data_IF_151883699455
#
_entry.id   IF_151883699455
#
_cell.length_a   1.000
_cell.length_b   1.000
_cell.length_c   1.000
_cell.angle_alpha   90.00
_cell.angle_beta   90.00
_cell.angle_gamma   90.00
#
_symmetry.space_group_name_H-M   'P 1'
#
loop_
_entity.id
_entity.type
_entity.pdbx_description
1 polymer ?
#
# COMPACT_ATOMS: atom_id res chain seq x y z
N UNK A 1 63.27 66.10 8.68
CA UNK A 1 63.27 67.39 8.26
C UNK A 1 64.13 67.36 6.38
N UNK A 2 62.75 67.90 6.25
CA UNK A 2 62.18 69.19 5.71
C UNK A 2 61.15 69.00 4.89
N UNK A 3 60.36 69.76 4.97
CA UNK A 3 58.93 69.98 4.47
C UNK A 3 59.07 70.53 2.99
N UNK A 4 58.58 70.15 2.37
CA UNK A 4 58.43 71.28 1.00
C UNK A 4 56.63 71.04 0.15
N UNK A 5 56.35 72.33 0.73
CA UNK A 5 55.06 72.14 -0.03
C UNK A 5 54.36 72.91 -1.41
N UNK A 6 53.86 72.05 -2.27
CA UNK A 6 53.56 73.08 -3.59
C UNK A 6 53.84 73.72 -4.92
N UNK A 7 53.48 74.21 -6.09
CA UNK A 7 51.84 73.74 -6.29
C UNK A 7 51.32 73.67 -7.62
N UNK A 8 50.44 73.00 -8.04
CA UNK A 8 49.54 73.68 -9.20
C UNK A 8 49.80 73.27 -10.09
N UNK A 9 49.99 72.66 -11.65
CA UNK A 9 49.71 73.33 -12.66
C UNK A 9 48.59 72.54 -13.03
N UNK A 10 47.36 72.97 -13.49
CA UNK A 10 45.81 72.75 -14.40
C UNK A 10 46.18 72.76 -15.64
N UNK A 11 45.60 71.22 -16.15
CA UNK A 11 45.04 71.64 -17.75
C UNK A 11 44.38 70.51 -18.14
N UNK A 12 43.40 70.80 -19.02
CA UNK A 12 42.28 70.05 -19.53
C UNK A 12 42.53 68.85 -19.73
N UNK A 13 41.30 67.59 -19.77
CA UNK A 13 41.15 66.49 -20.32
C UNK A 13 39.76 66.55 -20.54
N UNK A 14 39.38 66.30 -21.87
CA UNK A 14 37.99 65.68 -22.71
C UNK A 14 37.76 64.60 -21.58
N UNK A 15 36.08 65.11 -21.10
CA UNK A 15 35.74 63.54 -21.29
C UNK A 15 34.50 63.48 -21.75
N UNK A 16 34.52 62.64 -22.68
CA UNK A 16 33.37 61.53 -23.45
C UNK A 16 32.21 61.16 -22.49
N UNK A 17 30.87 61.79 -23.17
CA UNK A 17 29.55 61.39 -22.70
C UNK A 17 29.49 59.91 -22.86
N UNK A 18 29.72 59.40 -21.31
CA UNK A 18 29.19 57.68 -21.58
C UNK A 18 27.51 58.41 -20.90
N UNK A 19 26.30 57.59 -21.31
CA UNK A 19 25.58 57.03 -21.32
C UNK A 19 25.46 55.70 -20.00
N UNK A 20 24.61 55.87 -19.65
CA UNK A 20 24.46 54.40 -18.93
C UNK A 20 23.55 53.78 -19.37
N UNK A 21 23.63 52.64 -20.05
CA UNK A 21 23.20 51.60 -20.28
C UNK A 21 22.69 50.86 -18.88
N UNK A 22 21.46 51.30 -19.02
CA UNK A 22 20.69 49.76 -17.81
C UNK A 22 20.19 49.07 -18.03
N UNK A 23 21.11 47.50 -18.68
CA UNK A 23 20.50 45.79 -18.31
C UNK A 23 19.76 46.03 -17.33
N UNK A 24 18.37 46.01 -17.85
CA UNK A 24 17.12 45.78 -17.36
C UNK A 24 17.21 44.04 -17.33
N UNK A 25 17.30 43.46 -16.26
CA UNK A 25 17.37 41.91 -16.13
C UNK A 25 15.74 41.81 -15.90
N UNK A 26 14.76 41.65 -16.75
CA UNK A 26 13.86 41.26 -16.34
C UNK A 26 13.63 40.06 -17.54
N UNK A 27 14.06 39.22 -16.69
CA UNK A 27 13.93 37.56 -17.12
C UNK A 27 13.12 37.07 -15.83
N UNK A 28 11.94 37.64 -15.36
CA UNK A 28 10.98 36.97 -14.66
C UNK A 28 11.14 35.41 -14.89
N UNK A 29 11.81 34.16 -14.42
CA UNK A 29 11.68 32.87 -14.29
C UNK A 29 9.97 32.45 -13.91
N UNK A 30 9.09 32.25 -15.14
CA UNK A 30 8.04 31.82 -14.68
C UNK A 30 7.91 30.44 -14.63
N UNK A 31 8.11 30.53 -12.63
CA UNK A 31 7.53 29.09 -12.19
C UNK A 31 6.63 28.32 -13.18
N UNK A 32 6.60 27.20 -13.32
CA UNK A 32 5.64 26.24 -13.98
C UNK A 32 4.34 26.51 -13.16
N UNK A 33 2.83 27.29 -14.20
CA UNK A 33 1.67 27.22 -13.29
C UNK A 33 2.21 25.79 -12.74
N UNK A 34 1.17 26.23 -10.83
CA UNK A 34 1.01 25.46 -10.25
C UNK A 34 -0.03 24.66 -11.08
N UNK A 35 0.24 23.35 -10.94
CA UNK A 35 -1.37 22.73 -11.43
C UNK A 35 -2.27 22.85 -10.77
N UNK A 36 -3.30 23.60 -12.01
CA UNK A 36 -4.65 23.45 -11.01
C UNK A 36 -5.11 22.13 -10.84
N UNK A 37 -6.25 22.77 -10.17
CA UNK A 37 -6.79 21.70 -9.38
C UNK A 37 -7.48 20.69 -10.51
N UNK A 38 -6.93 19.94 -10.80
CA UNK A 38 -7.69 19.02 -12.34
C UNK A 38 -8.67 18.10 -11.65
N UNK A 39 -9.44 18.01 -11.75
CA UNK A 39 -11.01 16.63 -10.85
C UNK A 39 -9.94 15.64 -12.19
N UNK A 40 -9.25 14.64 -10.51
CA UNK A 40 -9.44 13.29 -10.70
C UNK A 40 -10.19 12.51 -11.32
N UNK A 41 -10.10 11.26 -12.38
CA UNK A 41 -11.71 10.27 -12.22
C UNK A 41 -11.16 9.52 -11.70
N UNK A 42 -11.64 9.87 -10.34
CA UNK A 42 -11.60 8.62 -8.60
C UNK A 42 -12.70 9.62 -7.64
N UNK A 43 -13.45 9.00 -7.06
CA UNK A 43 -14.31 9.27 -6.01
C UNK A 43 -14.92 8.17 -5.17
N UNK A 44 -14.67 8.55 -3.99
CA UNK A 44 -15.38 7.40 -2.53
C UNK A 44 -16.97 7.05 -3.27
N UNK A 45 -16.96 5.67 -3.61
CA UNK A 45 -18.02 4.98 -3.45
C UNK A 45 -19.07 5.43 -2.26
N UNK A 46 -20.27 5.14 -1.32
CA UNK A 46 -21.21 5.26 -0.61
C UNK A 46 -20.71 3.33 -0.89
N UNK A 47 -20.76 2.84 0.39
CA UNK A 47 -21.07 1.56 0.55
C UNK A 47 -20.92 1.22 2.43
N UNK A 48 -21.96 0.40 2.42
CA UNK A 48 -22.32 0.22 3.90
C UNK A 48 -21.47 -1.10 4.44
N UNK A 49 -21.34 -2.17 3.30
CA UNK A 49 -20.83 -3.51 3.98
C UNK A 49 -18.83 -3.74 3.23
N UNK A 50 -19.36 -2.65 2.19
CA UNK A 50 -17.77 -2.32 1.59
C UNK A 50 -16.83 -1.66 2.06
N UNK A 51 -15.57 -2.12 2.52
CA UNK A 51 -14.55 -1.42 3.23
C UNK A 51 -14.17 -0.53 2.07
N UNK A 52 -13.80 0.82 2.34
CA UNK A 52 -12.88 2.09 1.53
C UNK A 52 -12.80 1.82 -0.18
N UNK A 53 -14.33 1.69 -0.47
CA UNK A 53 -14.51 1.43 -1.71
C UNK A 53 -13.81 2.95 -2.56
N UNK A 54 -13.45 3.31 -4.04
CA UNK A 54 -12.82 4.26 -4.57
C UNK A 54 -13.21 4.00 -5.87
N UNK A 55 -14.17 4.33 -6.52
CA UNK A 55 -14.38 4.20 -8.36
C UNK A 55 -13.25 4.84 -8.71
N UNK A 56 -12.50 4.55 -9.74
CA UNK A 56 -11.36 5.11 -10.57
C UNK A 56 -11.72 4.53 -11.96
N UNK A 57 -11.94 5.50 -12.97
CA UNK A 57 -12.60 5.96 -14.14
C UNK A 57 -14.15 5.13 -14.07
N UNK A 58 -14.53 4.41 -14.88
CA UNK A 58 -15.59 4.01 -15.43
C UNK A 58 -15.83 2.75 -15.02
N UNK A 59 -14.60 2.23 -14.75
CA UNK A 59 -14.98 0.23 -15.11
C UNK A 59 -14.31 -0.34 -13.45
N UNK A 60 -13.47 0.58 -13.12
CA UNK A 60 -13.03 -0.08 -11.26
C UNK A 60 -13.54 0.29 -10.71
N UNK A 61 -13.44 -0.15 -9.53
CA UNK A 61 -13.52 0.32 -8.37
C UNK A 61 -12.72 -0.51 -7.23
N UNK A 62 -11.90 0.31 -6.58
CA UNK A 62 -10.74 -0.64 -5.50
C UNK A 62 -11.54 -0.59 -4.16
N UNK A 63 -11.27 -1.13 -3.89
CA UNK A 63 -11.14 -1.78 -1.90
C UNK A 63 -10.73 -2.76 -0.81
N UNK A 64 -11.54 -2.87 -0.06
CA UNK A 64 -11.47 -3.75 0.80
C UNK A 64 -12.17 -5.33 0.80
N UNK A 65 -11.79 -5.82 1.66
CA UNK A 65 -12.09 -7.10 1.53
C UNK A 65 -13.60 -7.49 1.73
N UNK A 66 -14.36 -8.09 0.72
CA UNK A 66 -15.80 -8.28 1.11
C UNK A 66 -16.09 -9.35 2.17
N UNK A 67 -16.15 -9.11 3.18
CA UNK A 67 -16.09 -10.40 4.60
C UNK A 67 -17.13 -10.95 4.37
N UNK A 68 -18.27 -10.68 4.19
CA UNK A 68 -20.01 -11.24 4.77
C UNK A 68 -20.69 -11.49 3.54
N UNK A 69 -21.55 -12.31 3.18
CA UNK A 69 -22.61 -12.40 2.49
C UNK A 69 -23.41 -11.23 2.19
N UNK A 70 -23.53 -9.83 2.59
CA UNK A 70 -24.05 -8.58 2.92
C UNK A 70 -23.01 -7.71 1.86
N UNK A 71 -21.35 -8.11 2.09
CA UNK A 71 -20.68 -6.98 1.12
C UNK A 71 -20.63 -8.07 0.19
N UNK A 72 -21.14 -9.06 -0.54
CA UNK A 72 -21.34 -9.58 -1.75
C UNK A 72 -22.33 -9.40 -2.71
N UNK A 73 -23.85 -9.30 -2.07
CA UNK A 73 -25.21 -8.76 -2.23
C UNK A 73 -24.88 -7.19 -2.65
N UNK A 74 -24.08 -6.16 -2.06
CA UNK A 74 -23.29 -5.14 -2.30
C UNK A 74 -23.31 -4.96 -3.67
N UNK A 75 -22.07 -5.78 -3.54
CA UNK A 75 -21.10 -5.77 -4.83
C UNK A 75 -22.19 -5.79 -6.44
N UNK A 76 -23.14 -6.80 -5.82
CA UNK A 76 -23.62 -7.35 -6.82
C UNK A 76 -24.86 -6.06 -7.40
N UNK A 77 -25.22 -5.71 -6.30
CA UNK A 77 -26.04 -4.08 -6.42
C UNK A 77 -25.13 -3.26 -7.13
N UNK A 78 -23.65 -2.66 -6.69
CA UNK A 78 -23.33 -1.77 -7.65
C UNK A 78 -22.64 -2.35 -9.33
N UNK A 79 -23.58 -3.53 -9.23
CA UNK A 79 -23.41 -4.04 -10.82
C UNK A 79 -22.28 -4.63 -11.04
N UNK A 80 -21.37 -5.01 -9.76
CA UNK A 80 -19.87 -5.49 -10.09
C UNK A 80 -20.64 -6.83 -10.81
N UNK A 81 -19.75 -7.45 -11.89
CA UNK A 81 -19.07 -8.78 -12.83
C UNK A 81 -18.30 -10.03 -12.08
N UNK A 82 -17.03 -8.68 -11.97
CA UNK A 82 -15.48 -9.32 -11.80
C UNK A 82 -15.07 -8.89 -10.19
N UNK A 83 -14.16 -9.57 -9.24
CA UNK A 83 -13.49 -9.61 -8.25
C UNK A 83 -12.33 -10.02 -8.59
N UNK A 84 -11.50 -9.02 -8.49
CA UNK A 84 -9.42 -9.31 -8.50
C UNK A 84 -9.17 -9.18 -7.00
N UNK A 85 -8.78 -10.14 -6.24
CA UNK A 85 -8.39 -10.04 -5.14
C UNK A 85 -6.87 -9.54 -5.45
N UNK A 86 -6.14 -8.99 -4.86
CA UNK A 86 -4.81 -8.30 -5.28
C UNK A 86 -4.34 -8.62 -3.37
N UNK A 87 -5.05 -9.15 -2.87
CA UNK A 87 -4.27 -9.68 -1.30
C UNK A 87 -3.29 -11.32 -1.60
N UNK A 88 -2.47 -11.62 -0.85
CA UNK A 88 -2.35 -13.23 -0.32
C UNK A 88 -2.98 -13.81 0.30
N UNK A 89 -4.18 -13.70 0.84
CA UNK A 89 -5.10 -14.23 1.72
C UNK A 89 -5.94 -14.92 0.63
N UNK A 90 -6.46 -16.30 0.64
CA UNK A 90 -7.45 -17.20 -0.27
C UNK A 90 -8.30 -16.45 -0.54
N UNK A 91 -8.58 -16.35 -1.75
CA UNK A 91 -10.35 -15.15 -2.04
C UNK A 91 -11.20 -16.67 -1.59
N UNK A 92 -12.77 -16.03 -0.75
CA UNK A 92 -14.00 -16.49 -1.13
C UNK A 92 -15.29 -17.03 -2.59
N UNK A 93 -14.26 -17.74 -3.34
CA UNK A 93 -14.99 -18.16 -4.50
C UNK A 93 -16.25 -18.59 -4.33
N UNK A 94 -16.94 -19.82 -3.75
CA UNK A 94 -17.71 -20.20 -3.33
C UNK A 94 -18.69 -19.25 -3.16
N UNK A 95 -18.68 -18.14 -2.12
CA UNK A 95 -19.16 -17.32 -1.61
C UNK A 95 -19.43 -16.12 -3.02
N UNK A 96 -18.93 -15.54 -3.69
CA UNK A 96 -18.65 -15.15 -4.88
C UNK A 96 -19.75 -15.73 -6.15
N UNK A 97 -19.30 -16.94 -6.49
CA UNK A 97 -20.47 -17.87 -7.35
C UNK A 97 -21.73 -17.87 -6.91
N UNK A 98 -22.29 -17.56 -5.78
CA UNK A 98 -23.73 -17.45 -4.83
C UNK A 98 -24.42 -16.27 -5.64
N UNK A 99 -23.67 -15.60 -5.78
CA UNK A 99 -24.19 -14.17 -6.46
C UNK A 99 -23.84 -13.64 -7.82
N UNK A 100 -23.10 -15.24 -8.20
CA UNK A 100 -23.18 -14.77 -10.03
C UNK A 100 -21.61 -13.89 -10.40
N UNK A 101 -20.70 -13.89 -9.40
CA UNK A 101 -19.80 -12.87 -9.53
C UNK A 101 -18.22 -13.52 -9.65
N UNK A 102 -18.01 -13.33 -10.94
CA UNK A 102 -16.49 -14.19 -11.47
C UNK A 102 -15.23 -13.50 -10.35
N UNK A 103 -14.56 -14.29 -9.80
CA UNK A 103 -13.49 -14.27 -9.07
C UNK A 103 -11.87 -14.36 -9.73
N UNK A 104 -11.60 -13.60 -9.48
CA UNK A 104 -9.68 -13.74 -9.82
C UNK A 104 -8.88 -13.45 -9.13
N UNK A 105 -7.60 -13.84 -8.70
CA UNK A 105 -6.82 -13.76 -7.45
C UNK A 105 -5.05 -13.31 -8.41
N UNK A 106 -4.85 -12.07 -8.08
CA UNK A 106 -3.97 -11.64 -8.44
C UNK A 106 -2.93 -11.07 -7.49
N UNK A 107 -2.32 -11.83 -7.16
CA UNK A 107 -1.84 -11.41 -5.27
C UNK A 107 0.26 -10.20 -6.11
N UNK A 108 0.07 -9.73 -5.05
CA UNK A 108 1.48 -8.44 -5.32
C UNK A 108 1.55 -7.90 -3.40
N UNK A 109 3.05 -7.56 -3.65
CA UNK A 109 3.57 -7.69 -2.01
C UNK A 109 3.42 -5.50 -1.75
N UNK A 110 3.65 -4.88 -0.95
CA UNK A 110 4.12 -4.10 -0.51
C UNK A 110 5.12 -2.60 -1.16
N UNK A 111 6.15 -3.97 -1.57
CA UNK A 111 7.19 -3.31 -2.01
C UNK A 111 6.90 -3.09 -3.72
N UNK A 112 6.21 -3.20 -4.05
CA UNK A 112 5.07 -2.54 -5.61
C UNK A 112 4.88 -3.89 -6.13
N UNK A 113 4.41 -3.38 -7.60
CA UNK A 113 4.27 -4.32 -8.66
C UNK A 113 4.81 -5.22 -9.99
N UNK A 114 5.14 -6.10 -9.68
CA UNK A 114 6.11 -6.93 -10.93
C UNK A 114 5.36 -6.69 -12.60
N UNK A 115 6.59 -6.28 -13.02
CA UNK A 115 6.13 -6.07 -14.41
C UNK A 115 5.13 -6.95 -15.32
N UNK A 116 5.36 -8.18 -15.07
CA UNK A 116 4.35 -9.91 -15.22
C UNK A 116 2.77 -9.47 -14.93
N UNK A 117 3.03 -8.88 -13.46
CA UNK A 117 1.64 -8.78 -12.64
C UNK A 117 1.18 -7.31 -13.06
N UNK A 118 1.44 -5.96 -13.66
CA UNK A 118 1.31 -4.91 -14.44
C UNK A 118 -0.11 -5.32 -15.79
N UNK A 119 1.41 -5.91 -16.28
CA UNK A 119 0.62 -6.49 -17.89
C UNK A 119 -0.77 -7.62 -17.22
N UNK A 120 -0.87 -8.28 -16.50
CA UNK A 120 -1.58 -9.39 -15.87
C UNK A 120 -2.81 -8.10 -15.54
N UNK A 121 -2.87 -7.25 -15.08
CA UNK A 121 -3.71 -6.59 -14.12
C UNK A 121 -4.59 -5.54 -15.21
N UNK A 122 -3.79 -5.09 -16.25
CA UNK A 122 -4.35 -4.23 -17.43
C UNK A 122 -4.55 -5.19 -18.50
N UNK A 123 -4.78 -6.22 -18.32
CA UNK A 123 -5.28 -7.52 -19.56
C UNK A 123 -6.53 -7.59 -18.82
N UNK A 124 -6.83 -7.96 -17.33
CA UNK A 124 -7.75 -8.58 -16.72
C UNK A 124 -8.97 -6.66 -16.76
N UNK A 125 -8.42 -5.76 -16.26
CA UNK A 125 -9.37 -4.31 -16.50
C UNK A 125 -9.93 -4.46 -17.64
N UNK A 126 -9.21 -4.72 -19.00
CA UNK A 126 -9.57 -4.25 -20.12
C UNK A 126 -10.16 -5.42 -20.80
N UNK A 127 -10.23 -6.84 -20.66
CA UNK A 127 -10.70 -7.61 -21.20
C UNK A 127 -11.93 -8.71 -20.32
N UNK A 128 -11.62 -8.11 -18.97
CA UNK A 128 -12.88 -8.77 -18.24
C UNK A 128 -14.57 -8.58 -17.82
N UNK A 129 -15.57 -9.05 -17.82
CA UNK A 129 -16.77 -8.20 -17.73
C UNK A 129 -16.62 -7.29 -16.30
N UNK A 130 -16.99 -6.18 -16.53
CA UNK A 130 -17.17 -5.01 -15.52
C UNK A 130 -18.90 -4.21 -15.44
N UNK A 131 -18.37 -3.83 -14.32
CA UNK A 131 -17.54 -3.27 -13.46
C UNK A 131 -16.98 -4.30 -12.70
N UNK A 132 -15.48 -4.07 -12.43
CA UNK A 132 -14.70 -4.38 -11.47
C UNK A 132 -14.40 -4.22 -10.14
N UNK A 133 -14.08 -5.20 -9.65
CA UNK A 133 -13.71 -4.32 -8.02
C UNK A 133 -12.66 -5.20 -7.64
N UNK A 134 -11.61 -4.45 -7.39
CA UNK A 134 -10.50 -5.10 -7.07
C UNK A 134 -9.80 -4.38 -5.29
N UNK A 135 -9.52 -5.80 -4.73
CA UNK A 135 -9.54 -5.26 -3.13
C UNK A 135 -8.30 -6.10 -2.77
N UNK A 136 -7.74 -5.31 -1.30
CA UNK A 136 -6.85 -6.17 -0.76
C UNK A 136 -7.40 -5.99 0.61
N UNK A 137 -7.04 -6.55 2.03
CA UNK A 137 -7.30 -6.49 3.17
C UNK A 137 -8.38 -5.47 3.62
N UNK A 138 -7.93 -4.44 3.43
CA UNK A 138 -8.66 -3.25 4.55
C UNK A 138 -8.52 -2.05 2.96
N UNK A 139 -8.32 -2.20 2.28
CA UNK A 139 -8.35 -1.23 0.62
C UNK A 139 -7.80 -0.03 0.41
N UNK A 140 -6.71 -0.15 1.32
CA UNK A 140 -6.41 1.46 1.33
C UNK A 140 -5.04 1.53 0.82
N UNK A 141 -4.31 0.17 0.41
CA UNK A 141 -2.90 -0.05 0.09
C UNK A 141 -2.45 -0.74 -1.23
N UNK A 142 -2.78 -2.12 -1.39
CA UNK A 142 -2.70 -2.94 -2.32
C UNK A 142 -3.59 -2.64 -3.48
N UNK A 143 -5.07 -2.53 -3.23
CA UNK A 143 -5.85 -2.72 -3.95
C UNK A 143 -6.01 -1.26 -4.64
N UNK A 144 -5.81 -0.26 -4.16
CA UNK A 144 -5.70 1.30 -5.05
C UNK A 144 -4.54 1.27 -6.08
N UNK A 145 -3.41 0.75 -5.27
CA UNK A 145 -1.58 0.56 -6.38
C UNK A 145 -2.23 -0.10 -7.53
N UNK A 146 -2.88 -1.32 -7.26
CA UNK A 146 -3.33 -2.09 -8.45
C UNK A 146 -4.15 -1.51 -9.05
N UNK A 147 -5.13 -1.20 -8.92
CA UNK A 147 -6.07 -0.36 -9.51
C UNK A 147 -5.79 0.58 -10.37
N UNK A 148 -4.86 1.78 -9.70
CA UNK A 148 -4.57 2.77 -10.21
C UNK A 148 -3.51 2.45 -11.46
N UNK A 149 -2.62 1.31 -11.58
CA UNK A 149 -1.63 0.63 -12.22
C UNK A 149 -2.43 -0.07 -13.45
N UNK A 150 -3.65 -0.47 -13.36
CA UNK A 150 -3.89 -1.51 -14.10
C UNK A 150 -4.83 -0.52 -14.68
N UNK A 151 -5.34 0.39 -13.93
CA UNK A 151 -6.63 1.42 -15.19
C UNK A 151 -5.35 2.41 -15.89
N UNK A 152 -4.12 2.70 -15.80
CA UNK A 152 -3.62 3.69 -16.85
C UNK A 152 -2.90 2.76 -17.64
N UNK A 153 -2.33 1.77 -17.05
CA UNK A 153 -1.74 0.48 -18.01
C UNK A 153 -2.84 0.35 -19.04
N UNK A 154 -4.11 -0.06 -19.28
CA UNK A 154 -5.02 -0.18 -19.84
C UNK A 154 -5.47 0.98 -20.89
N UNK A 155 -4.64 2.25 -20.26
CA UNK A 155 -5.19 3.58 -21.16
C UNK A 155 -6.69 3.90 -20.49
N UNK A 156 -7.56 3.60 -19.67
CA UNK A 156 -8.39 4.15 -19.27
C UNK A 156 -8.39 5.36 -18.46
N UNK A 157 -7.21 5.51 -17.94
CA UNK A 157 -7.27 7.02 -16.94
C UNK A 157 -5.58 7.44 -17.43
N UNK A 158 -5.38 8.57 -17.12
CA UNK A 158 -3.77 8.93 -17.58
C UNK A 158 -3.30 8.73 -16.30
N UNK A 159 -1.54 8.97 -16.04
CA UNK A 159 -0.43 8.26 -15.22
C UNK A 159 -0.62 10.23 -14.51
N UNK A 160 -1.05 10.66 -14.50
CA UNK A 160 -1.08 11.67 -13.67
C UNK A 160 -2.21 11.97 -12.39
N UNK A 161 -2.57 11.32 -12.56
CA UNK A 161 -3.87 10.77 -11.60
C UNK A 161 -3.57 9.96 -10.48
N UNK A 162 -2.34 9.04 -10.62
CA UNK A 162 -1.97 8.15 -9.79
C UNK A 162 -1.80 8.78 -8.14
N UNK A 163 -1.10 9.72 -8.30
CA UNK A 163 -0.67 9.91 -6.62
C UNK A 163 -2.01 10.31 -6.25
N UNK A 164 -2.99 11.13 -6.54
CA UNK A 164 -3.81 12.01 -6.05
C UNK A 164 -5.17 10.19 -5.67
N UNK A 165 -5.40 10.02 -6.76
CA UNK A 165 -5.98 8.38 -6.03
C UNK A 165 -5.56 7.60 -5.12
N UNK A 166 -4.09 7.23 -5.08
CA UNK A 166 -3.43 6.92 -4.21
C UNK A 166 -3.99 7.68 -2.59
N UNK A 167 -3.87 8.79 -2.68
CA UNK A 167 -3.94 9.76 -1.64
C UNK A 167 -5.60 10.03 -1.11
N UNK A 168 -6.36 9.71 -1.74
CA UNK A 168 -7.79 9.64 -1.53
C UNK A 168 -8.14 8.49 -1.21
N UNK A 169 -7.38 7.01 -1.44
CA UNK A 169 -7.63 6.50 -1.18
C UNK A 169 -7.18 5.27 0.46
N UNK A 170 -6.11 6.63 0.76
CA UNK A 170 -5.46 6.48 1.83
C UNK A 170 -4.46 5.48 2.23
N UNK A 171 -3.66 5.60 1.02
CA UNK A 171 -2.35 4.69 0.79
C UNK A 171 -1.29 6.18 1.82
N UNK A 172 -0.53 5.12 2.45
CA UNK A 172 0.47 5.75 3.64
C UNK A 172 1.72 5.84 2.60
N UNK A 173 2.18 6.66 2.99
CA UNK A 173 3.94 7.36 2.47
C UNK A 173 4.68 6.43 2.44
N UNK A 174 4.67 5.54 3.75
CA UNK A 174 5.34 4.44 3.75
C UNK A 174 5.79 3.59 3.04
N UNK A 175 4.55 3.01 1.69
CA UNK A 175 4.60 2.09 0.64
C UNK A 175 5.16 2.93 -0.55
N UNK A 176 6.11 2.94 -0.25
CA UNK A 176 6.91 3.89 -1.49
C UNK A 176 6.91 2.91 -2.55
N UNK A 177 7.34 1.67 -2.77
CA UNK A 177 7.12 0.42 -3.44
C UNK A 177 5.56 0.86 -4.68
N UNK A 178 4.78 1.25 -3.86
CA UNK A 178 3.52 1.22 -4.05
C UNK A 178 3.18 2.55 -5.17
N UNK A 179 3.48 3.56 -4.02
CA UNK A 179 3.60 4.86 -5.00
C UNK A 179 4.64 5.22 -6.15
N UNK A 180 5.69 4.01 -6.01
CA UNK A 180 6.46 3.88 -7.34
C UNK A 180 6.12 3.06 -8.65
N UNK A 181 5.42 2.27 -8.19
CA UNK A 181 4.69 1.52 -9.36
C UNK A 181 3.62 1.95 -10.11
N UNK A 182 2.73 2.96 -9.26
CA UNK A 182 1.36 3.80 -9.85
C UNK A 182 2.39 5.01 -10.61
N UNK A 183 3.36 5.62 -9.97
CA UNK A 183 3.71 6.59 -10.84
C UNK A 183 4.75 6.13 -12.13
N UNK A 184 4.96 4.96 -12.24
CA UNK A 184 6.04 4.46 -13.10
C UNK A 184 4.72 4.03 -14.17
N UNK A 185 3.76 3.74 -13.74
CA UNK A 185 2.76 2.94 -14.21
C UNK A 185 2.58 3.88 -16.09
N UNK A 186 2.71 2.85 -17.27
CA UNK A 186 2.48 3.64 -18.81
C UNK A 186 1.10 2.74 -19.71
N UNK A 187 0.46 3.56 -20.46
CA UNK A 187 -0.14 3.10 -20.97
C UNK A 187 0.46 1.69 -22.09
N UNK A 188 0.19 0.29 -21.97
CA UNK A 188 0.73 -0.31 -22.67
C UNK A 188 0.04 -0.93 -24.07
N UNK A 189 0.73 -0.81 -24.90
CA UNK A 189 0.05 -1.47 -26.45
C UNK A 189 -1.26 -2.09 -26.43
N UNK A 190 -2.39 -2.18 -27.47
CA UNK A 190 -3.26 -2.95 -27.44
C UNK A 190 -2.98 -4.36 -28.16
N UNK A 191 -1.74 -4.09 -28.87
CA UNK A 191 -1.37 -5.29 -29.70
C UNK A 191 -0.28 -6.24 -28.97
N UNK A 192 0.05 -5.74 -28.18
CA UNK A 192 0.95 -6.31 -26.74
C UNK A 192 -0.07 -7.09 -25.89
N UNK A 193 -0.98 -6.79 -25.29
CA UNK A 193 -2.00 -6.83 -24.06
C UNK A 193 -2.81 -8.27 -25.18
N UNK A 194 -2.80 -7.77 -26.00
CA UNK A 194 -3.72 -9.01 -27.37
C UNK A 194 -2.99 -10.30 -27.67
N UNK A 195 -1.54 -10.13 -27.40
CA UNK A 195 -0.76 -10.97 -27.59
C UNK A 195 -0.30 -11.73 -26.12
N UNK A 196 -0.48 -11.25 -24.93
CA UNK A 196 -0.89 -12.05 -23.77
C UNK A 196 -1.32 -12.87 -23.47
N UNK A 197 -1.10 -13.88 -22.72
CA UNK A 197 -2.09 -15.02 -22.55
C UNK A 197 -1.61 -14.88 -21.15
N UNK A 198 -2.96 -15.07 -20.18
CA UNK A 198 -3.41 -14.87 -19.26
C UNK A 198 -4.58 -16.02 -19.01
N UNK A 199 -3.93 -16.87 -18.07
CA UNK A 199 -4.82 -17.43 -16.97
C UNK A 199 -5.51 -17.37 -15.86
N UNK A 200 -6.47 -16.48 -16.04
CA UNK A 200 -7.36 -15.91 -14.61
C UNK A 200 -7.75 -17.07 -13.44
N UNK A 201 -6.49 -17.35 -12.43
CA UNK A 201 -7.27 -18.21 -11.76
C UNK A 201 -8.23 -17.45 -11.03
N UNK A 202 -9.44 -18.42 -9.90
CA UNK A 202 -9.76 -17.51 -8.89
C UNK A 202 -8.81 -17.42 -7.48
N UNK A 203 -8.18 -18.88 -7.64
CA UNK A 203 -7.13 -18.61 -6.62
C UNK A 203 -5.79 -19.49 -6.74
N UNK A 204 -4.96 -18.86 -6.35
CA UNK A 204 -3.31 -19.23 -6.35
C UNK A 204 -2.62 -19.40 -5.25
N UNK A 205 -1.83 -20.07 -4.73
CA UNK A 205 -1.04 -21.10 -3.52
C UNK A 205 -0.03 -19.60 -3.58
N UNK A 206 0.13 -18.91 -2.70
CA UNK A 206 0.65 -18.01 -2.37
C UNK A 206 1.97 -18.66 -1.42
N UNK A 207 3.62 -18.00 -1.93
CA UNK A 207 4.65 -18.89 -0.96
C UNK A 207 4.85 -19.09 0.13
N UNK A 208 5.52 -19.77 0.98
CA UNK A 208 5.55 -19.88 2.24
C UNK A 208 4.94 -19.10 3.50
N UNK A 209 5.81 -17.87 3.17
CA UNK A 209 6.43 -16.99 4.11
C UNK A 209 5.38 -16.47 3.64
N UNK A 210 4.69 -15.79 2.77
CA UNK A 210 3.23 -15.27 2.54
C UNK A 210 2.17 -16.00 3.04
N UNK A 211 2.07 -16.90 3.28
CA UNK A 211 0.86 -18.00 3.82
C UNK A 211 1.00 -17.76 5.41
N UNK A 212 2.25 -18.00 5.67
CA UNK A 212 2.87 -17.70 7.11
C UNK A 212 2.27 -16.03 8.15
N UNK A 213 2.67 -15.44 6.55
CA UNK A 213 1.91 -13.99 7.35
C UNK A 213 0.82 -13.69 7.81
N UNK A 214 -0.04 -14.17 6.72
CA UNK A 214 -1.69 -14.24 6.92
C UNK A 214 -1.69 -14.82 8.18
N UNK A 215 -1.29 -16.02 8.27
CA UNK A 215 -1.66 -16.53 9.95
C UNK A 215 -1.37 -15.93 11.09
N UNK A 216 -0.17 -15.12 10.87
CA UNK A 216 0.31 -14.30 11.72
C UNK A 216 -0.78 -13.26 12.05
N UNK A 217 -0.90 -12.38 10.96
CA UNK A 217 -1.93 -11.20 10.71
C UNK A 217 -3.07 -11.67 11.40
N UNK A 218 -4.15 -12.75 11.06
CA UNK A 218 -5.07 -13.32 11.55
C UNK A 218 -5.10 -13.39 13.20
N UNK A 219 -4.10 -14.17 13.61
CA UNK A 219 -3.69 -14.13 15.03
C UNK A 219 -3.64 -12.93 15.55
N UNK A 220 -2.56 -12.14 15.51
CA UNK A 220 -2.83 -10.88 15.64
C UNK A 220 -4.08 -9.81 15.98
N UNK A 221 -4.88 -9.97 14.71
CA UNK A 221 -6.13 -9.27 14.63
C UNK A 221 -7.17 -9.71 15.55
N UNK A 222 -7.08 -11.12 16.00
CA UNK A 222 -7.55 -11.60 17.17
C UNK A 222 -7.36 -11.50 18.19
N UNK A 223 -5.76 -11.20 18.39
CA UNK A 223 -4.98 -10.23 20.01
C UNK A 223 -5.78 -9.21 20.50
N UNK A 224 -5.40 -7.99 18.82
CA UNK A 224 -6.22 -6.98 19.17
C UNK A 224 -7.95 -6.84 19.53
N UNK A 225 -9.01 -7.85 19.21
CA UNK A 225 -10.12 -7.93 19.32
C UNK A 225 -10.39 -8.28 21.17
N UNK A 226 -9.54 -9.14 21.35
CA UNK A 226 -9.33 -9.52 22.66
C UNK A 226 -8.77 -8.33 23.45
N UNK A 227 -7.89 -7.72 23.28
CA UNK A 227 -7.08 -6.81 23.50
C UNK A 227 -8.53 -5.14 24.11
N UNK A 228 -9.46 -5.46 22.99
CA UNK A 228 -10.20 -4.35 22.98
C UNK A 228 -11.33 -4.61 23.84
N UNK A 229 -11.47 -5.87 24.05
CA UNK A 229 -12.67 -6.67 24.89
C UNK A 229 -12.16 -6.47 26.50
N UNK A 230 -10.52 -6.18 26.82
CA UNK A 230 -10.23 -6.44 28.00
C UNK A 230 -9.78 -7.62 28.33
N UNK A 231 -9.88 -8.40 27.21
CA UNK A 231 -9.22 -9.95 27.26
C UNK A 231 -10.16 -10.84 27.74
N UNK A 232 -11.37 -10.03 27.54
CA UNK A 232 -12.99 -11.14 28.15
C UNK A 232 -13.49 -11.64 26.30
N UNK A 233 -13.91 -12.51 26.82
CA UNK A 233 -13.96 -13.44 25.29
C UNK A 233 -15.58 -13.09 24.75
N UNK A 234 -15.72 -12.85 23.73
CA UNK A 234 -17.04 -12.21 23.64
C UNK A 234 -18.11 -13.64 22.98
N UNK A 235 -19.53 -12.62 23.19
CA UNK A 235 -20.51 -14.14 23.08
C UNK A 235 -20.40 -13.98 20.99
N UNK A 236 -19.73 -13.52 20.21
CA UNK A 236 -19.58 -13.41 18.93
C UNK A 236 -18.74 -14.37 18.16
N UNK A 237 -17.36 -14.39 19.45
CA UNK A 237 -15.97 -14.92 19.11
C UNK A 237 -16.10 -15.73 20.12
N UNK A 238 -16.97 -16.97 20.32
CA UNK A 238 -16.92 -17.97 22.21
C UNK A 238 -15.45 -18.64 21.52
N UNK A 239 -14.95 -18.64 20.32
CA UNK A 239 -13.96 -19.38 19.74
C UNK A 239 -12.70 -19.01 20.47
N UNK A 240 -12.36 -18.31 20.57
CA UNK A 240 -11.36 -17.28 21.05
C UNK A 240 -11.01 -17.35 22.68
N UNK A 241 -9.91 -18.09 22.53
CA UNK A 241 -8.95 -17.94 23.67
C UNK A 241 -8.05 -16.96 24.13
N UNK A 242 -7.77 -16.31 25.15
CA UNK A 242 -6.84 -15.16 25.31
C UNK A 242 -5.31 -16.29 24.70
N UNK A 243 -5.08 -17.15 26.22
CA UNK A 243 -3.83 -17.63 26.34
C UNK A 243 -3.54 -18.36 24.97
N UNK A 244 -4.48 -19.05 24.11
CA UNK A 244 -4.35 -19.72 23.05
C UNK A 244 -4.11 -18.82 21.93
N UNK A 245 -4.21 -17.93 22.13
CA UNK A 245 -4.46 -16.99 20.70
C UNK A 245 -2.56 -16.27 20.85
N UNK A 246 -2.51 -16.02 22.25
CA UNK A 246 -1.03 -15.52 22.27
C UNK A 246 -0.06 -16.70 22.48
N UNK A 247 -0.47 -18.05 22.46
CA UNK A 247 0.58 -18.94 22.26
C UNK A 247 0.49 -19.61 20.49
N UNK A 248 -0.62 -19.23 20.04
CA UNK A 248 -0.19 -19.64 18.15
C UNK A 248 0.54 -18.45 17.95
N UNK A 249 0.28 -17.42 18.78
CA UNK A 249 1.90 -16.01 18.11
C UNK A 249 2.96 -16.32 18.23
N UNK A 250 3.23 -17.11 19.47
CA UNK A 250 4.65 -17.60 19.61
C UNK A 250 4.83 -18.47 19.30
N UNK A 251 3.91 -19.69 18.85
CA UNK A 251 4.39 -20.77 17.61
C UNK A 251 4.69 -20.36 16.31
N UNK A 252 3.38 -18.98 15.48
CA UNK A 252 4.05 -18.62 14.58
C UNK A 252 5.65 -18.47 14.08
N UNK A 253 5.64 -17.19 15.18
CA UNK A 253 7.29 -16.96 15.53
C UNK A 253 8.60 -18.10 15.56
N UNK A 254 8.10 -19.20 15.96
CA UNK A 254 8.90 -20.32 16.37
C UNK A 254 9.23 -21.12 15.20
N UNK A 255 8.04 -21.33 14.42
CA UNK A 255 8.26 -22.12 12.90
C UNK A 255 8.81 -21.32 12.07
N UNK A 256 9.05 -19.86 12.20
CA UNK A 256 9.53 -18.70 10.72
C UNK A 256 11.04 -18.89 11.23
N UNK A 257 11.37 -19.38 12.56
CA UNK A 257 12.73 -19.99 12.68
C UNK A 257 13.57 -20.79 12.34
N UNK A 258 12.46 -21.73 11.91
CA UNK A 258 12.65 -23.12 10.85
C UNK A 258 12.51 -23.02 10.04
N UNK A 259 12.19 -22.27 9.47
CA UNK A 259 12.12 -22.03 8.20
C UNK A 259 13.12 -21.88 6.91
N UNK A 260 13.82 -22.72 6.46
CA UNK A 260 15.17 -22.79 5.58
C UNK A 260 15.10 -21.57 4.31
N UNK A 261 13.73 -21.37 3.96
CA UNK A 261 13.44 -20.37 2.42
C UNK A 261 13.38 -19.03 3.05
N UNK A 262 12.85 -18.57 4.27
CA UNK A 262 12.88 -17.45 5.18
C UNK A 262 14.25 -16.81 5.02
N UNK A 263 14.18 -15.19 5.02
CA UNK A 263 15.75 -14.68 5.36
C UNK A 263 16.42 -15.48 6.51
N UNK A 264 17.61 -15.67 6.18
CA UNK A 264 19.06 -16.36 6.97
C UNK A 264 19.74 -15.26 7.71
N UNK A 265 19.31 -13.90 7.48
CA UNK A 265 20.19 -12.84 7.99
C UNK A 265 20.05 -12.65 9.39
N UNK A 266 21.36 -11.97 10.43
CA UNK A 266 21.37 -11.71 11.71
C UNK A 266 19.67 -11.18 12.13
N UNK A 267 20.00 -10.25 11.16
CA UNK A 267 19.28 -9.21 11.65
C UNK A 267 17.64 -9.79 11.65
N UNK A 268 17.13 -10.03 10.27
CA UNK A 268 15.86 -10.91 10.20
C UNK A 268 15.68 -11.95 11.41
N UNK A 269 16.55 -12.99 11.58
CA UNK A 269 16.35 -13.85 12.41
C UNK A 269 16.02 -13.34 14.15
N UNK A 270 17.14 -12.16 14.45
CA UNK A 270 16.74 -11.73 15.65
C UNK A 270 15.08 -10.93 15.87
N UNK A 271 15.34 -10.37 14.88
CA UNK A 271 13.44 -9.57 14.43
C UNK A 271 12.66 -10.59 15.04
N UNK A 272 12.51 -11.58 14.38
CA UNK A 272 11.45 -13.11 14.56
C UNK A 272 11.91 -13.54 16.18
N UNK A 273 13.23 -13.75 16.53
CA UNK A 273 13.26 -14.02 17.98
C UNK A 273 12.77 -12.86 18.80
N UNK A 274 12.71 -11.91 18.54
CA UNK A 274 12.26 -10.62 19.67
C UNK A 274 10.54 -10.54 19.94
N UNK A 275 10.33 -11.06 18.83
CA UNK A 275 8.63 -11.13 18.50
C UNK A 275 8.20 -11.96 18.90
N UNK A 276 8.65 -13.43 18.97
CA UNK A 276 8.61 -14.60 19.93
C UNK A 276 8.95 -14.38 21.28
N UNK A 277 9.61 -13.65 21.76
CA UNK A 277 9.95 -13.51 23.20
C UNK A 277 8.55 -12.44 23.76
N UNK A 278 8.54 -11.74 22.86
CA UNK A 278 7.24 -10.55 23.33
C UNK A 278 5.98 -11.23 23.24
N UNK A 279 5.71 -12.09 22.35
CA UNK A 279 4.07 -13.41 22.06
C UNK A 279 4.28 -14.39 23.14
N UNK A 280 5.76 -14.76 23.67
CA UNK A 280 5.99 -15.48 24.90
C UNK A 280 5.35 -14.68 26.25
N UNK A 281 5.62 -13.60 26.52
CA UNK A 281 5.51 -12.54 27.74
C UNK A 281 3.49 -12.22 27.91
N UNK A 282 3.48 -11.92 26.29
CA UNK A 282 2.41 -11.57 26.80
C UNK A 282 1.29 -12.73 26.98
N UNK A 283 1.30 -14.40 26.47
CA UNK A 283 0.94 -15.60 27.16
C UNK A 283 0.94 -15.43 28.71
N UNK A 284 2.16 -15.09 28.94
CA UNK A 284 2.86 -15.67 30.63
C UNK A 284 1.77 -14.59 31.37
N UNK A 285 1.63 -13.28 30.49
CA UNK A 285 1.13 -12.34 31.09
C UNK A 285 -0.68 -12.30 31.51
N UNK A 286 -0.97 -13.47 30.38
CA UNK A 286 -2.10 -13.63 30.42
C UNK A 286 -2.42 -14.82 31.45
N UNK A 287 -2.08 -16.00 31.30
CA UNK A 287 -2.22 -17.10 32.35
C UNK A 287 -1.77 -16.57 33.84
N UNK A 288 -0.58 -15.65 34.11
CA UNK A 288 -0.79 -15.26 35.71
C UNK A 288 -1.77 -13.88 35.84
N UNK A 289 -2.56 -14.05 34.98
CA UNK A 289 -3.60 -13.09 35.55
C UNK A 289 -3.32 -11.36 35.48
N UNK A 290 -1.82 -11.14 35.18
CA UNK A 290 -1.37 -9.57 35.27
C UNK A 290 -1.99 -8.84 34.73
N UNK A 291 -2.03 -7.46 34.90
CA UNK A 291 -2.85 -6.10 35.07
C UNK A 291 -2.50 -5.93 33.60
N UNK A 292 -3.95 -5.03 32.66
CA UNK A 292 -3.87 -4.66 31.35
C UNK A 292 -2.88 -3.80 30.88
N UNK A 293 -2.18 -3.05 31.64
CA UNK A 293 -1.29 -2.21 31.04
C UNK A 293 -0.05 -2.91 30.74
N UNK A 294 0.32 -3.95 31.51
CA UNK A 294 1.33 -4.65 31.64
C UNK A 294 1.05 -6.12 30.05
N UNK A 295 -0.32 -6.52 30.33
CA UNK A 295 -0.46 -6.98 28.67
C UNK A 295 -0.16 -6.57 27.48
N UNK A 296 -0.70 -5.16 27.83
CA UNK A 296 -0.65 -3.66 26.75
C UNK A 296 0.50 -3.39 26.37
N UNK A 297 1.60 -3.68 27.11
CA UNK A 297 3.27 -3.28 26.50
C UNK A 297 3.94 -4.43 25.53
N UNK A 298 2.82 -6.08 26.16
CA UNK A 298 3.36 -6.58 25.25
C UNK A 298 2.59 -6.57 23.78
N UNK A 299 1.85 -6.63 23.70
CA UNK A 299 0.84 -6.36 22.38
C UNK A 299 1.64 -5.44 21.38
N UNK A 300 1.73 -3.94 22.29
CA UNK A 300 2.41 -2.59 21.28
C UNK A 300 3.76 -3.32 21.52
N UNK A 301 4.82 -3.93 21.70
CA UNK A 301 6.05 -4.45 21.35
C UNK A 301 6.24 -5.59 20.08
N UNK A 302 4.70 -6.17 20.18
CA UNK A 302 4.57 -6.93 18.75
C UNK A 302 4.62 -6.31 17.84
N UNK A 303 3.55 -5.65 17.81
CA UNK A 303 3.01 -4.10 16.85
C UNK A 303 4.18 -3.65 16.38
N UNK A 304 5.23 -2.92 17.48
CA UNK A 304 6.20 -2.29 16.90
C UNK A 304 7.59 -3.23 16.23
N UNK A 305 7.89 -4.23 16.98
CA UNK A 305 8.46 -5.46 15.96
C UNK A 305 7.98 -5.81 14.70
N UNK A 306 6.89 -5.78 14.53
CA UNK A 306 6.05 -6.00 13.71
C UNK A 306 6.46 -5.18 12.16
N UNK A 307 6.23 -3.93 12.59
CA UNK A 307 6.79 -2.77 12.15
C UNK A 307 7.65 -2.72 11.45
N UNK A 308 8.69 -3.16 12.45
CA UNK A 308 10.29 -2.90 12.13
C UNK A 308 10.90 -3.86 11.28
N UNK A 309 10.27 -4.93 11.30
CA UNK A 309 10.59 -6.28 10.25
C UNK A 309 10.12 -5.95 8.64
N UNK A 310 8.56 -5.92 8.98
CA UNK A 310 8.27 -5.42 7.72
C UNK A 310 9.22 -4.23 7.05
N UNK A 311 9.56 -2.78 7.61
CA UNK A 311 10.04 -1.80 7.05
C UNK A 311 11.72 -2.20 6.19
N UNK A 312 12.24 -3.29 7.34
CA UNK A 312 13.12 -3.48 6.96
C UNK A 312 13.52 -4.78 5.92
N UNK A 313 12.34 -5.17 5.67
CA UNK A 313 12.62 -6.83 5.15
C UNK A 313 11.38 -6.49 3.88
N UNK A 314 10.13 -6.34 4.26
CA UNK A 314 9.19 -6.15 3.01
C UNK A 314 8.61 -5.28 2.26
N UNK A 315 9.13 -4.47 3.36
CA UNK A 315 8.45 -2.68 1.91
C UNK A 315 9.33 -1.99 1.82
N UNK A 316 10.31 -2.73 1.30
CA UNK A 316 11.72 -2.03 0.39
C UNK A 316 11.38 -2.34 -0.94
N UNK A 317 11.18 -1.31 -1.59
CA UNK A 317 10.90 -1.01 -3.02
C UNK A 317 11.06 -1.95 -3.69
N UNK A 318 10.57 -2.60 -5.13
CA UNK A 318 11.03 -3.29 -6.14
C UNK A 318 12.20 -2.20 -6.80
N UNK A 319 13.27 -3.31 -7.72
CA UNK A 319 14.13 -2.11 -8.36
C UNK A 319 13.34 -2.06 -9.78
N UNK A 320 13.47 -0.87 -10.28
CA UNK A 320 13.13 -0.01 -10.87
C UNK A 320 13.78 -1.42 -12.55
#
# INVERSE_FOLDING_TARGET
MIRHSLPIVALALLQSAAAPLHFASDAAAQSPPAAADRAIAAHRVQASHLPNPVQIGDKVISGGLPEDEQAFAELRSLGVKTIISVDGARPDVAMASRFGLRYVHLPHGYNGIPSARVQELAKAVRDLEGPIYIHCHHGKHRSPAAATVACVAAGQIPAGDATAILQLAGTSPNYQGLYRAAKSAQPIATAELDALQVRFEAQVSPPPMVEQMIAIEQTHDNLKRLAAADWKVSDKHPDLDPAHEALLMREHFTEMLRDRDAPQSQAFQQSIRDSRDAAAGLEAAIRQGLPNDVRRQFTDRIEANCKSCHRQFRDIPLAP
#
